data_IF_245517774843
#
_entry.id   IF_245517774843
#
_cell.length_a   1.000
_cell.length_b   1.000
_cell.length_c   1.000
_cell.angle_alpha   90.00
_cell.angle_beta   90.00
_cell.angle_gamma   90.00
#
_symmetry.space_group_name_H-M   'P 1'
#
loop_
_entity.id
_entity.type
_entity.pdbx_description
1 polymer ?
#
# COMPACT_ATOMS: atom_id res chain seq x y z
N UNK A 1 -14.99 11.89 -11.13
CA UNK A 1 -14.75 11.90 -9.15
C UNK A 1 -13.43 12.68 -9.66
N UNK A 2 -13.33 13.69 -8.63
CA UNK A 2 -11.64 14.40 -8.23
C UNK A 2 -11.18 13.80 -7.54
N UNK A 3 -9.93 13.09 -7.94
CA UNK A 3 -8.77 12.79 -6.46
C UNK A 3 -7.65 13.39 -6.03
N UNK A 4 -7.99 13.88 -4.84
CA UNK A 4 -6.83 14.63 -4.35
C UNK A 4 -5.77 14.24 -3.65
N UNK A 5 -4.71 14.21 -3.99
CA UNK A 5 -3.23 13.77 -3.12
C UNK A 5 -2.85 15.24 -1.42
N UNK A 6 -2.88 14.40 -0.74
CA UNK A 6 -2.30 15.41 0.36
C UNK A 6 -1.04 14.46 1.13
N UNK A 7 -0.90 15.17 2.38
CA UNK A 7 0.41 14.90 3.40
C UNK A 7 -0.86 14.18 4.40
N UNK A 8 0.05 13.19 5.14
CA UNK A 8 -0.98 12.49 6.10
C UNK A 8 -0.86 13.59 7.20
N UNK A 9 -2.06 13.14 8.04
CA UNK A 9 -2.20 14.48 9.49
C UNK A 9 -2.49 13.11 10.32
N UNK A 10 -2.35 13.43 11.62
CA UNK A 10 -2.36 12.36 12.18
C UNK A 10 -4.21 12.16 12.85
N UNK A 11 -4.84 13.43 12.65
CA UNK A 11 -6.48 13.36 12.42
C UNK A 11 -7.00 11.56 11.28
N UNK A 12 -6.01 11.53 10.45
CA UNK A 12 -6.21 10.35 9.49
C UNK A 12 -6.17 9.12 9.70
N UNK A 13 -5.32 8.95 10.84
CA UNK A 13 -4.70 7.66 11.55
C UNK A 13 -5.64 5.96 11.58
N UNK A 14 -6.86 6.80 12.22
CA UNK A 14 -7.77 5.72 12.63
C UNK A 14 -8.68 5.56 10.86
N UNK A 15 -8.73 6.26 10.35
CA UNK A 15 -9.39 6.09 8.53
C UNK A 15 -8.64 4.83 7.75
N UNK A 16 -7.43 5.66 7.67
CA UNK A 16 -6.11 4.87 7.31
C UNK A 16 -6.23 3.35 7.63
N UNK A 17 -6.50 3.41 8.83
CA UNK A 17 -6.53 1.93 9.74
C UNK A 17 -7.40 0.91 9.45
N UNK A 18 -8.41 1.54 9.18
CA UNK A 18 -10.02 0.88 9.09
C UNK A 18 -9.52 0.50 7.23
N UNK A 19 -8.90 1.58 6.42
CA UNK A 19 -8.95 0.97 5.08
C UNK A 19 -7.66 -0.04 4.65
N UNK A 20 -6.57 0.14 5.29
CA UNK A 20 -6.10 -1.30 5.65
C UNK A 20 -6.29 -2.13 5.69
N UNK A 21 -7.40 -2.46 6.62
CA UNK A 21 -8.44 -3.82 6.91
C UNK A 21 -9.41 -4.07 5.84
N UNK A 22 -10.26 -3.03 6.04
CA UNK A 22 -10.96 -3.50 4.32
C UNK A 22 -10.17 -3.74 3.49
N UNK A 23 -9.31 -3.62 2.84
CA UNK A 23 -8.46 -3.49 1.98
C UNK A 23 -7.91 -5.01 1.88
N UNK A 24 -7.35 -5.76 2.61
CA UNK A 24 -7.03 -7.03 3.49
C UNK A 24 -8.08 -7.79 3.24
N UNK A 25 -9.16 -7.87 3.88
CA UNK A 25 -10.08 -8.79 4.27
C UNK A 25 -11.52 -8.91 2.55
N UNK A 26 -10.99 -7.55 1.69
CA UNK A 26 -12.08 -7.86 0.54
C UNK A 26 -11.38 -8.95 -0.53
N UNK A 27 -9.96 -9.33 -0.52
CA UNK A 27 -9.48 -10.09 -1.60
C UNK A 27 -9.84 -11.24 -1.32
N UNK A 28 -10.33 -12.04 -2.66
CA UNK A 28 -10.41 -12.91 -2.59
C UNK A 28 -9.94 -14.26 -1.72
N UNK A 29 -10.83 -14.90 -0.86
CA UNK A 29 -10.12 -16.14 -0.39
C UNK A 29 -9.83 -17.09 -0.63
N UNK A 30 -9.86 -17.45 -2.34
CA UNK A 30 -8.89 -18.23 -3.33
C UNK A 30 -7.47 -17.44 -3.26
N UNK A 31 -7.45 -16.65 -2.91
CA UNK A 31 -6.10 -16.23 -3.50
C UNK A 31 -5.19 -16.17 -1.95
N UNK A 32 -5.93 -15.43 -0.99
CA UNK A 32 -5.44 -15.52 0.35
C UNK A 32 -6.71 -15.69 0.99
N UNK A 33 -6.39 -17.28 2.10
CA UNK A 33 -7.34 -17.49 2.88
C UNK A 33 -7.56 -16.54 3.87
N UNK A 34 -9.00 -17.20 4.64
CA UNK A 34 -9.60 -16.22 5.97
C UNK A 34 -8.24 -16.33 6.77
N UNK A 35 -7.63 -17.22 6.85
CA UNK A 35 -6.35 -17.36 7.88
C UNK A 35 -5.38 -16.63 7.87
N UNK A 36 -4.86 -16.34 6.43
CA UNK A 36 -3.98 -15.54 6.12
C UNK A 36 -4.50 -14.36 6.09
N UNK A 37 -5.21 -13.34 5.87
CA UNK A 37 -6.01 -12.05 5.43
C UNK A 37 -6.00 -12.04 7.21
N UNK A 38 -6.51 -12.92 8.25
CA UNK A 38 -6.17 -12.25 9.54
C UNK A 38 -4.87 -12.02 10.19
N UNK A 39 -4.26 -12.82 10.08
CA UNK A 39 -2.55 -12.89 9.92
C UNK A 39 -1.95 -11.83 9.86
N UNK A 40 -2.17 -11.36 8.54
CA UNK A 40 -1.74 -9.85 7.29
C UNK A 40 -2.57 -8.67 8.28
N UNK A 41 -4.05 -8.60 8.76
CA UNK A 41 -4.53 -7.52 9.13
C UNK A 41 -5.32 -8.09 9.86
N UNK A 42 -5.17 -8.25 11.48
CA UNK A 42 -6.03 -8.49 12.49
C UNK A 42 -6.94 -7.96 13.05
N UNK A 43 -8.52 -9.35 12.85
CA UNK A 43 -9.31 -8.19 14.05
C UNK A 43 -9.50 -8.36 15.17
N UNK A 44 -9.93 -7.49 16.14
CA UNK A 44 -10.08 -5.63 15.24
C UNK A 44 -8.76 -5.18 14.87
N UNK A 45 -8.24 -4.09 14.76
CA UNK A 45 -7.22 -3.46 13.61
C UNK A 45 -6.52 -3.23 15.41
N UNK A 46 -5.21 -3.10 15.23
CA UNK A 46 -4.08 -2.57 16.21
C UNK A 46 -4.10 -1.59 16.16
N UNK A 47 -5.17 -0.19 16.80
CA UNK A 47 -5.16 1.04 16.07
C UNK A 47 -4.04 1.95 17.11
N UNK A 48 -3.73 1.07 18.33
CA UNK A 48 -2.41 1.93 18.45
C UNK A 48 -0.87 1.68 18.18
N UNK A 49 -1.29 0.90 17.36
CA UNK A 49 0.71 0.53 16.77
C UNK A 49 0.37 0.92 15.21
N UNK A 50 -1.28 1.55 14.67
CA UNK A 50 -0.80 2.17 13.10
C UNK A 50 -0.95 3.82 13.79
N UNK A 51 -1.06 4.15 14.82
CA UNK A 51 -1.05 5.84 15.32
C UNK A 51 0.47 5.87 14.88
N UNK A 52 1.32 5.10 15.77
CA UNK A 52 2.71 5.27 15.77
C UNK A 52 3.59 5.31 14.41
N UNK A 53 3.08 4.23 13.96
CA UNK A 53 3.50 3.41 12.24
C UNK A 53 3.05 4.85 11.45
N UNK A 54 2.55 5.44 11.27
CA UNK A 54 1.63 6.34 10.13
C UNK A 54 2.36 7.25 10.54
N UNK A 55 2.88 7.90 11.91
CA UNK A 55 3.31 9.71 12.37
C UNK A 55 4.40 9.01 12.09
N UNK A 56 5.12 8.00 11.99
CA UNK A 56 6.58 8.08 12.01
C UNK A 56 7.24 7.76 9.84
N UNK A 57 6.08 7.33 9.24
CA UNK A 57 5.81 6.63 7.69
C UNK A 57 5.40 7.68 7.11
N UNK A 58 4.31 8.50 7.44
CA UNK A 58 3.76 9.78 6.64
C UNK A 58 3.32 9.39 5.14
N UNK A 59 2.34 8.57 5.07
CA UNK A 59 2.15 7.77 4.01
C UNK A 59 1.65 9.78 3.18
N UNK A 60 1.48 9.47 1.37
CA UNK A 60 0.52 10.71 0.83
C UNK A 60 -0.75 9.53 0.73
N UNK A 61 -1.05 10.50 1.04
CA UNK A 61 -2.75 10.20 1.47
C UNK A 61 -4.13 10.51 -0.05
N UNK A 62 -4.76 9.53 -0.58
CA UNK A 62 -5.58 10.35 -1.65
C UNK A 62 -6.92 10.11 -0.82
N UNK A 63 -7.40 11.39 -1.42
CA UNK A 63 -8.67 11.96 -0.84
C UNK A 63 -9.78 12.01 -2.14
N UNK A 64 -11.13 11.36 -1.52
CA UNK A 64 -12.10 11.84 -2.72
C UNK A 64 -13.54 12.80 -2.09
N UNK A 65 -13.57 13.97 -1.86
CA UNK A 65 -14.45 14.58 -1.08
C UNK A 65 -13.78 14.66 0.28
N UNK A 66 -14.44 14.20 0.82
CA UNK A 66 -13.88 14.34 2.56
C UNK A 66 -12.92 12.72 2.96
N UNK A 67 -13.26 11.55 1.80
CA UNK A 67 -13.07 10.18 2.29
C UNK A 67 -11.30 9.80 1.74
N UNK A 68 -10.47 9.54 2.80
CA UNK A 68 -9.39 8.62 2.70
C UNK A 68 -10.15 7.42 1.67
N UNK A 69 -9.40 7.11 0.28
CA UNK A 69 -9.81 6.37 -0.80
C UNK A 69 -8.12 5.56 -1.05
N UNK A 70 -7.06 5.71 -0.49
CA UNK A 70 -5.85 5.16 -0.60
C UNK A 70 -5.41 5.96 -0.09
N UNK A 71 -4.10 5.24 -0.07
CA UNK A 71 -2.91 5.61 0.68
C UNK A 71 -1.40 4.86 0.21
N UNK A 72 -0.17 5.44 0.54
CA UNK A 72 1.05 4.65 0.06
C UNK A 72 2.27 5.87 0.77
N UNK A 73 3.08 4.68 1.22
CA UNK A 73 4.41 4.93 1.94
C UNK A 73 5.29 4.84 1.49
N UNK A 74 6.16 5.78 1.04
CA UNK A 74 7.53 6.02 0.27
C UNK A 74 8.76 6.41 1.42
N UNK A 75 9.49 5.34 1.80
CA UNK A 75 10.63 5.29 2.40
C UNK A 75 11.78 6.33 1.50
N UNK A 76 12.67 6.62 2.65
CA UNK A 76 13.79 7.55 1.67
C UNK A 76 14.95 6.95 1.21
N UNK A 77 14.61 5.67 1.27
CA UNK A 77 15.68 4.65 0.57
C UNK A 77 14.89 4.43 -0.44
N UNK A 78 13.67 4.58 -1.15
CA UNK A 78 12.89 3.93 -2.29
C UNK A 78 12.14 2.88 -2.28
N UNK A 79 12.10 2.72 -0.68
CA UNK A 79 10.80 1.24 -0.44
C UNK A 79 9.63 1.84 -0.19
N UNK A 80 8.75 1.40 -1.01
CA UNK A 80 7.16 1.41 -0.40
C UNK A 80 6.44 0.19 0.06
N UNK A 81 6.08 0.85 1.33
CA UNK A 81 5.72 -0.57 2.19
C UNK A 81 4.35 -0.26 2.03
N UNK A 82 3.63 0.08 1.90
CA UNK A 82 2.64 0.48 1.83
C UNK A 82 1.72 0.96 0.62
N UNK A 83 0.76 -0.08 -0.30
CA UNK A 83 0.13 0.88 -0.99
C UNK A 83 -1.06 0.27 -1.56
N UNK A 84 -2.39 0.83 -0.50
CA UNK A 84 -3.89 0.25 -0.45
C UNK A 84 -4.29 1.57 -1.37
N UNK A 85 -5.69 0.73 -1.92
CA UNK A 85 -6.65 1.66 -2.45
C UNK A 85 -8.25 1.20 -1.55
N UNK A 86 -9.22 1.68 -1.04
CA UNK A 86 -10.16 1.51 -0.54
C UNK A 86 -10.86 0.47 -1.54
N UNK A 87 -11.78 -0.64 -1.61
CA UNK A 87 -12.28 -1.67 -2.06
C UNK A 87 -13.58 -0.96 -3.03
N UNK A 88 -14.34 0.04 -2.61
CA UNK A 88 -15.41 0.37 -3.29
C UNK A 88 -14.79 1.65 -4.47
N UNK A 89 -13.30 2.10 -4.26
CA UNK A 89 -12.84 2.68 -5.29
C UNK A 89 -11.96 2.16 -6.15
N UNK A 90 -11.58 0.73 -6.13
CA UNK A 90 -10.88 0.11 -7.04
C UNK A 90 -11.20 0.51 -8.32
N UNK A 91 -10.28 0.48 -9.60
CA UNK A 91 -10.30 0.39 -11.00
C UNK A 91 -11.09 2.27 -11.65
N UNK A 92 -10.89 3.11 -10.40
CA UNK A 92 -11.06 4.36 -10.53
C UNK A 92 -9.85 5.23 -10.51
N UNK A 93 -8.44 4.77 -10.74
CA UNK A 93 -7.44 5.21 -10.81
C UNK A 93 -6.83 6.10 -9.55
N UNK A 94 -7.38 5.61 -8.56
CA UNK A 94 -6.61 6.20 -7.22
C UNK A 94 -5.33 5.91 -6.62
N UNK A 95 -4.61 4.45 -7.05
CA UNK A 95 -3.70 3.63 -7.12
C UNK A 95 -2.63 4.33 -8.29
N UNK A 96 -3.06 4.64 -9.54
CA UNK A 96 -2.42 5.10 -10.27
C UNK A 96 -1.74 6.73 -10.42
N UNK A 97 -2.84 7.23 -9.60
CA UNK A 97 -2.49 9.00 -8.48
C UNK A 97 -1.53 8.96 -7.80
N UNK A 98 -1.86 7.85 -7.00
CA UNK A 98 -0.45 8.20 -5.62
C UNK A 98 0.22 7.52 -6.47
N UNK A 99 0.47 6.73 -6.76
CA UNK A 99 2.16 6.47 -7.89
C UNK A 99 2.44 7.15 -8.30
N UNK A 100 1.77 7.96 -9.44
CA UNK A 100 2.52 8.76 -9.94
C UNK A 100 2.90 10.22 -9.42
N UNK A 101 2.35 10.49 -8.09
CA UNK A 101 3.09 11.31 -7.21
C UNK A 101 3.74 11.03 -6.50
N UNK A 102 4.02 9.49 -6.35
CA UNK A 102 5.27 8.99 -5.07
C UNK A 102 6.28 8.81 -5.91
N UNK A 103 6.54 8.74 -7.39
CA UNK A 103 7.34 8.28 -8.35
C UNK A 103 7.52 10.07 -8.79
N UNK A 104 7.29 10.67 -9.29
CA UNK A 104 7.34 12.26 -8.91
C UNK A 104 8.71 12.86 -7.95
N UNK A 105 7.72 12.38 -6.25
CA UNK A 105 8.17 13.42 -5.51
C UNK A 105 9.95 12.17 -5.22
N UNK A 106 9.76 10.73 -5.32
CA UNK A 106 11.44 10.17 -5.74
C UNK A 106 12.07 10.45 -6.68
N UNK A 107 11.90 10.79 -7.68
CA UNK A 107 12.66 11.35 -8.75
C UNK A 107 13.04 13.37 -8.33
N UNK A 108 12.30 13.89 -7.61
CA UNK A 108 12.87 14.94 -6.95
C UNK A 108 13.68 14.80 -5.88
N UNK A 109 13.93 13.88 -4.69
CA UNK A 109 14.62 13.21 -4.15
C UNK A 109 16.07 12.98 -4.53
N UNK A 110 15.71 12.72 -5.97
CA UNK A 110 17.06 11.83 -6.47
C UNK A 110 17.27 10.58 -5.95
N UNK A 111 16.38 9.45 -5.45
CA UNK A 111 15.65 8.23 -5.57
C UNK A 111 16.34 7.43 -7.02
N UNK A 112 17.35 6.43 -6.63
CA UNK A 112 17.01 6.35 -8.00
C UNK A 112 16.71 4.51 -8.14
N UNK A 113 16.47 3.81 -7.22
CA UNK A 113 15.43 2.76 -7.32
C UNK A 113 14.29 2.49 -6.26
N UNK A 114 13.05 2.25 -6.66
CA UNK A 114 12.13 1.88 -6.25
C UNK A 114 11.49 0.74 -5.84
N UNK A 115 11.42 0.14 -4.65
CA UNK A 115 11.16 -1.15 -4.30
C UNK A 115 10.17 -1.24 -3.75
N UNK A 116 9.32 -2.63 -3.56
CA UNK A 116 8.47 -3.20 -2.95
C UNK A 116 8.19 -4.69 -2.79
N UNK A 117 7.61 -5.62 -2.05
CA UNK A 117 7.09 -6.58 -1.72
C UNK A 117 5.44 -6.65 -1.86
N UNK A 118 4.71 -7.01 -3.36
CA UNK A 118 3.45 -6.95 -4.06
C UNK A 118 3.39 -8.16 -3.20
N UNK A 119 1.96 -8.15 -3.38
CA UNK A 119 1.19 -9.31 -2.88
C UNK A 119 0.83 -9.71 -4.25
N UNK A 120 0.19 -10.97 -4.28
CA UNK A 120 -0.34 -11.67 -5.39
C UNK A 120 -1.58 -10.65 -6.22
N UNK A 121 -2.30 -9.95 -5.70
CA UNK A 121 -3.38 -9.16 -6.14
C UNK A 121 -3.03 -7.84 -6.74
N UNK A 122 -1.44 -7.19 -5.89
CA UNK A 122 -1.01 -5.75 -6.77
C UNK A 122 0.02 -6.16 -7.86
N UNK A 123 0.50 -7.14 -7.60
CA UNK A 123 1.69 -7.16 -8.56
C UNK A 123 1.09 -7.03 -9.91
N UNK A 124 0.30 -7.40 -10.80
CA UNK A 124 0.08 -6.73 -11.82
C UNK A 124 0.15 -5.36 -12.10
N UNK A 125 -0.67 -4.47 -11.28
CA UNK A 125 -0.38 -2.72 -10.98
C UNK A 125 0.77 -2.55 -11.03
N UNK A 126 2.04 -2.77 -10.41
CA UNK A 126 3.37 -2.61 -10.35
C UNK A 126 4.01 -2.91 -11.76
N UNK A 127 4.06 -3.95 -12.26
CA UNK A 127 4.26 -4.77 -13.41
C UNK A 127 4.14 -4.07 -14.77
N UNK A 128 2.52 -3.08 -14.83
CA UNK A 128 2.49 -2.04 -15.69
C UNK A 128 3.04 -0.75 -15.80
N UNK A 129 3.43 -0.69 -14.45
CA UNK A 129 4.16 1.12 -14.06
C UNK A 129 5.62 0.67 -14.02
N UNK A 130 6.42 -0.30 -15.00
CA UNK A 130 7.73 -0.32 -15.17
C UNK A 130 8.49 -1.45 -14.12
N UNK A 131 7.82 -2.07 -12.89
CA UNK A 131 8.53 -2.37 -11.97
C UNK A 131 8.38 -4.01 -12.49
N UNK A 132 9.97 -4.94 -12.34
CA UNK A 132 10.09 -5.84 -12.58
C UNK A 132 10.14 -7.11 -11.73
N UNK A 133 9.53 -8.20 -11.33
CA UNK A 133 9.64 -9.26 -10.67
C UNK A 133 11.47 -9.97 -10.15
N UNK A 134 11.87 -9.66 -8.78
CA UNK A 134 12.94 -10.38 -8.92
C UNK A 134 12.96 -11.86 -8.13
N UNK A 135 11.94 -12.01 -7.72
CA UNK A 135 11.91 -13.01 -6.40
C UNK A 135 10.37 -13.09 -6.18
N UNK A 136 9.78 -14.19 -6.11
CA UNK A 136 8.07 -14.62 -5.17
C UNK A 136 9.04 -15.48 -4.32
N UNK A 137 8.33 -14.79 -2.92
CA UNK A 137 8.64 -14.85 -1.53
C UNK A 137 7.82 -15.83 -0.33
N UNK A 138 7.82 -16.31 0.33
CA UNK A 138 6.93 -16.91 1.05
C UNK A 138 7.40 -16.17 2.61
N UNK A 139 6.57 -15.77 2.96
CA UNK A 139 7.07 -15.37 4.38
C UNK A 139 5.82 -15.72 5.70
N UNK A 140 6.27 -16.11 6.46
CA UNK A 140 5.46 -16.26 7.40
C UNK A 140 5.32 -14.82 8.69
N UNK A 141 3.95 -14.97 8.79
CA UNK A 141 3.14 -13.67 9.70
C UNK A 141 2.39 -14.14 10.16
N UNK A 142 2.49 -14.22 11.54
CA UNK A 142 1.49 -14.74 12.63
C UNK A 142 0.84 -15.96 12.36
N UNK A 143 2.11 -16.49 12.22
CA UNK A 143 1.56 -18.05 12.54
C UNK A 143 1.28 -18.42 10.82
N UNK A 144 1.03 -17.66 9.64
CA UNK A 144 1.13 -18.18 8.43
C UNK A 144 1.45 -18.15 7.50
N UNK A 145 1.94 -18.86 6.28
CA UNK A 145 2.89 -18.55 5.26
C UNK A 145 1.99 -17.41 4.48
N UNK A 146 2.61 -16.55 3.87
CA UNK A 146 1.90 -15.41 2.68
C UNK A 146 2.91 -15.54 1.92
N UNK A 147 2.29 -15.62 0.56
CA UNK A 147 3.17 -15.35 -0.48
C UNK A 147 3.28 -13.64 -1.15
N UNK A 148 4.23 -13.38 -1.47
CA UNK A 148 4.39 -12.05 -2.22
C UNK A 148 5.19 -12.08 -2.71
N UNK A 149 5.91 -10.91 -3.68
CA UNK A 149 6.77 -10.60 -4.59
C UNK A 149 7.75 -9.32 -4.06
N UNK A 150 9.03 -9.62 -4.31
CA UNK A 150 9.66 -8.51 -4.69
C UNK A 150 9.90 -7.55 -5.74
N UNK A 151 10.21 -6.96 -5.65
CA UNK A 151 9.70 -6.41 -7.00
C UNK A 151 10.31 -4.82 -6.89
N UNK A 152 11.34 -4.43 -8.18
CA UNK A 152 11.60 -2.97 -8.25
C UNK A 152 11.38 -2.06 -9.41
N UNK A 153 12.06 -1.27 -9.52
CA UNK A 153 11.63 -0.10 -10.85
C UNK A 153 12.58 0.92 -10.78
N UNK A 154 13.95 0.85 -11.20
CA UNK A 154 15.43 1.68 -11.31
C UNK A 154 14.63 2.93 -12.45
N UNK A 155 14.66 4.01 -12.06
CA UNK A 155 14.60 5.86 -11.74
C UNK A 155 15.66 6.11 -12.62
N UNK A 156 15.64 6.84 -13.91
CA UNK A 156 16.36 8.05 -14.63
C UNK A 156 16.56 9.19 -14.24
#
# INVERSE_FOLDING_TARGET
MKITIAPYTDANATEITDLHHACVHAISPTIYSLEQQEAWAHTPPNYPYWVKRLALKKPFVAMVEANIVGFIELEENGHIDCAYTHPAYQKHGVMRELFAYTQNVAQKKGIKRLYLEASIVAKPFFEKRGFVSLSRNEIKKNGQMIVNYSMEKILS
#
